data_IF_267718731982
#
_entry.id   IF_267718731982
#
_cell.length_a   1.000
_cell.length_b   1.000
_cell.length_c   1.000
_cell.angle_alpha   90.00
_cell.angle_beta   90.00
_cell.angle_gamma   90.00
#
_symmetry.space_group_name_H-M   'P 1'
#
loop_
_entity.id
_entity.type
_entity.pdbx_description
1 polymer ?
#
# COMPACT_ATOMS: atom_id res chain seq x y z
N UNK A 1 -12.52 2.13 -16.80
CA UNK A 1 -12.84 1.48 -15.63
C UNK A 1 -11.10 1.52 -14.91
N UNK A 2 -10.98 1.63 -13.64
CA UNK A 2 -9.62 2.00 -12.78
C UNK A 2 -9.31 0.30 -12.76
N UNK A 3 -7.86 0.06 -12.18
CA UNK A 3 -7.16 -0.65 -11.93
C UNK A 3 -8.17 -1.75 -11.07
N UNK A 4 -8.37 -1.18 -9.99
CA UNK A 4 -9.23 -1.88 -8.79
C UNK A 4 -10.24 -2.73 -9.48
N UNK A 5 -11.36 -2.01 -10.12
CA UNK A 5 -12.31 -2.88 -10.57
C UNK A 5 -11.73 -3.46 -11.93
N UNK A 6 -11.07 -3.10 -12.34
CA UNK A 6 -10.38 -4.32 -13.44
C UNK A 6 -10.37 -5.78 -12.96
N UNK A 7 -9.23 -5.15 -11.74
CA UNK A 7 -9.03 -6.70 -11.15
C UNK A 7 -9.98 -7.53 -10.24
N UNK A 8 -10.86 -6.43 -10.17
CA UNK A 8 -11.95 -7.70 -9.29
C UNK A 8 -12.87 -8.23 -10.32
N UNK A 9 -13.18 -7.76 -11.44
CA UNK A 9 -13.84 -8.19 -12.46
C UNK A 9 -13.25 -9.52 -13.14
N UNK A 10 -11.87 -9.26 -13.40
CA UNK A 10 -10.94 -10.42 -13.56
C UNK A 10 -11.17 -11.59 -12.88
N UNK A 11 -10.95 -11.20 -11.41
CA UNK A 11 -11.34 -12.56 -10.13
C UNK A 11 -12.20 -13.11 -10.01
N UNK A 12 -13.39 -12.12 -10.53
CA UNK A 12 -15.12 -12.59 -10.74
C UNK A 12 -15.52 -13.65 -11.49
N UNK A 13 -14.58 -13.08 -12.51
CA UNK A 13 -14.79 -13.94 -14.18
C UNK A 13 -14.11 -15.19 -13.78
N UNK A 14 -12.69 -15.47 -12.97
CA UNK A 14 -12.03 -16.82 -12.75
C UNK A 14 -12.64 -17.45 -11.29
N UNK A 15 -14.10 -16.99 -10.70
CA UNK A 15 -14.51 -17.76 -9.37
C UNK A 15 -13.55 -17.50 -8.43
N UNK A 16 -12.54 -16.09 -8.69
CA UNK A 16 -11.68 -16.17 -7.40
C UNK A 16 -11.86 -15.12 -6.67
N UNK A 17 -10.95 -15.14 -5.09
CA UNK A 17 -11.26 -14.09 -4.32
C UNK A 17 -10.09 -12.85 -3.88
N UNK A 18 -10.33 -11.47 -4.14
CA UNK A 18 -9.56 -10.89 -3.67
C UNK A 18 -8.56 -11.07 -2.49
N UNK A 19 -7.37 -11.28 -2.41
CA UNK A 19 -6.20 -10.80 -1.99
C UNK A 19 -5.89 -9.56 -1.28
N UNK A 20 -6.33 -8.78 -0.27
CA UNK A 20 -6.32 -7.42 0.14
C UNK A 20 -5.08 -7.21 1.21
N UNK A 21 -4.24 -6.62 1.53
CA UNK A 21 -3.31 -6.15 2.34
C UNK A 21 -3.50 -5.39 3.07
N UNK A 22 -3.29 -4.59 4.03
CA UNK A 22 -3.06 -3.27 4.81
C UNK A 22 -1.61 -3.01 5.08
N UNK A 23 -0.75 -1.96 5.15
CA UNK A 23 0.73 -1.45 5.14
C UNK A 23 0.44 0.01 5.50
N UNK A 24 1.27 0.33 6.37
CA UNK A 24 1.62 2.09 6.96
C UNK A 24 2.70 2.02 5.99
N UNK A 25 2.71 3.26 5.42
CA UNK A 25 3.96 4.03 4.64
C UNK A 25 4.69 4.14 5.50
N UNK A 26 6.01 4.30 5.18
CA UNK A 26 7.06 5.09 5.69
C UNK A 26 7.66 3.64 6.72
N UNK A 27 7.24 2.20 6.71
CA UNK A 27 8.07 1.79 7.56
C UNK A 27 8.59 0.26 6.97
N UNK A 28 9.51 0.33 7.60
CA UNK A 28 10.51 0.43 8.42
C UNK A 28 10.90 1.76 7.99
N UNK A 29 10.99 2.03 6.51
CA UNK A 29 11.15 3.60 6.22
C UNK A 29 10.99 3.42 4.85
N UNK A 30 11.26 4.49 3.82
CA UNK A 30 10.17 4.34 2.27
C UNK A 30 11.06 3.41 1.50
N UNK A 31 11.98 3.12 1.64
CA UNK A 31 12.92 1.82 0.61
C UNK A 31 12.15 0.50 1.31
N UNK A 32 12.09 0.01 2.66
CA UNK A 32 11.58 -0.84 2.83
C UNK A 32 10.13 -1.14 2.59
N UNK A 33 9.38 -0.04 2.37
CA UNK A 33 7.87 0.43 1.68
C UNK A 33 7.74 0.38 0.57
N UNK A 34 8.78 0.68 -0.27
CA UNK A 34 8.73 -0.10 -1.70
C UNK A 34 8.92 -1.49 -1.54
N UNK A 35 10.09 -2.13 -1.12
CA UNK A 35 10.42 -3.19 -1.57
C UNK A 35 9.44 -4.36 -0.71
N UNK A 36 8.62 -4.19 0.47
CA UNK A 36 7.71 -4.81 0.62
C UNK A 36 6.31 -4.50 -0.46
N UNK A 37 5.68 -3.54 -0.75
CA UNK A 37 4.93 -3.47 -2.19
C UNK A 37 5.13 -4.30 -3.28
N UNK A 38 6.52 -4.44 -3.34
CA UNK A 38 6.92 -5.04 -4.66
C UNK A 38 6.91 -6.59 -4.38
N UNK A 39 7.44 -7.05 -3.69
CA UNK A 39 7.20 -8.19 -2.78
C UNK A 39 5.90 -9.19 -2.65
N UNK A 40 4.65 -8.13 -2.26
CA UNK A 40 3.31 -8.55 -2.16
C UNK A 40 3.02 -8.79 -3.30
N UNK A 41 3.18 -8.00 -4.65
CA UNK A 41 2.69 -7.96 -5.73
C UNK A 41 3.14 -8.96 -6.32
N UNK A 42 4.45 -9.49 -6.27
CA UNK A 42 5.05 -10.77 -6.59
C UNK A 42 3.88 -11.86 -5.88
N UNK A 43 4.15 -11.76 -4.87
CA UNK A 43 2.89 -12.99 -4.40
C UNK A 43 1.81 -12.98 -4.66
N UNK A 44 1.42 -12.39 -5.48
CA UNK A 44 -0.14 -12.39 -5.94
C UNK A 44 -1.15 -12.03 -5.36
N UNK A 45 -1.11 -10.77 -4.23
CA UNK A 45 -1.68 -9.98 -3.60
C UNK A 45 -2.33 -9.06 -4.63
N UNK A 46 -3.47 -9.05 -4.82
CA UNK A 46 -4.58 -8.58 -5.25
C UNK A 46 -4.60 -7.11 -5.55
N UNK A 47 -4.73 -6.44 -3.98
CA UNK A 47 -4.80 -5.00 -3.56
C UNK A 47 -4.23 -4.56 -2.57
N UNK A 48 -3.18 -3.66 -2.42
CA UNK A 48 -2.47 -3.42 -1.15
C UNK A 48 -3.53 -1.71 -1.14
N UNK A 49 -3.59 -1.77 0.31
CA UNK A 49 -3.97 -0.81 1.38
C UNK A 49 -2.96 -0.06 1.73
N UNK A 50 -2.51 1.19 1.01
CA UNK A 50 -1.46 1.88 2.11
C UNK A 50 -2.07 3.06 2.51
N UNK A 51 -1.84 3.00 3.72
CA UNK A 51 -1.75 3.79 4.79
C UNK A 51 -0.99 4.98 5.08
N UNK A 52 -1.41 5.67 4.47
CA UNK A 52 -1.17 7.33 5.01
C UNK A 52 -1.00 7.55 6.53
N UNK A 53 0.42 7.54 7.21
CA UNK A 53 0.56 8.27 8.50
C UNK A 53 0.07 9.90 8.48
N UNK A 54 -1.08 10.05 9.69
CA UNK A 54 -1.58 10.68 9.87
C UNK A 54 -1.64 10.91 11.47
N UNK A 55 -1.15 12.42 12.36
CA UNK A 55 -0.58 12.91 13.08
C UNK A 55 -1.64 13.00 14.20
N UNK A 56 -2.73 12.69 14.01
CA UNK A 56 -4.25 12.38 14.74
C UNK A 56 -5.13 11.51 14.26
N UNK A 57 -4.89 10.18 14.35
CA UNK A 57 -5.54 8.94 13.60
C UNK A 57 -6.97 9.00 14.69
N UNK A 58 -8.06 9.69 14.64
CA UNK A 58 -8.84 8.91 15.58
C UNK A 58 -9.96 7.73 15.42
N UNK A 59 -9.75 7.43 14.27
CA UNK A 59 -10.24 6.58 13.48
C UNK A 59 -10.10 4.75 13.70
N UNK A 60 -8.14 5.23 13.17
CA UNK A 60 -7.78 3.84 13.65
C UNK A 60 -7.60 3.71 15.51
N UNK A 61 -6.99 2.28 15.40
CA UNK A 61 -6.74 1.42 16.42
C UNK A 61 -5.25 1.88 17.14
N UNK A 62 -4.82 1.31 18.38
CA UNK A 62 -3.39 1.22 19.15
C UNK A 62 -2.36 1.24 17.99
N UNK A 63 -2.64 -0.14 17.53
CA UNK A 63 -1.62 -0.63 16.62
C UNK A 63 -1.47 0.00 15.34
N UNK A 64 -2.50 0.58 14.65
CA UNK A 64 -2.38 1.40 13.83
C UNK A 64 -1.77 2.65 14.21
N UNK A 65 -2.41 3.09 15.16
CA UNK A 65 -1.93 4.98 15.31
C UNK A 65 -0.37 4.39 16.03
N UNK A 66 0.23 3.56 16.78
CA UNK A 66 1.90 3.74 16.79
C UNK A 66 2.86 3.34 15.46
N UNK A 67 1.82 2.54 14.73
CA UNK A 67 2.64 2.55 13.46
C UNK A 67 2.69 3.48 12.41
N UNK A 68 1.47 4.70 12.26
CA UNK A 68 1.76 6.16 12.00
C UNK A 68 2.78 6.84 12.28
N UNK A 69 2.81 6.98 14.27
CA UNK A 69 3.39 7.80 14.74
C UNK A 69 4.74 7.65 14.57
N UNK A 70 5.51 5.80 14.37
CA UNK A 70 6.48 5.87 13.91
C UNK A 70 7.17 6.26 12.64
N UNK A 71 5.95 6.15 12.06
CA UNK A 71 6.65 6.40 10.15
C UNK A 71 6.93 8.41 10.04
N UNK A 72 5.67 9.18 10.89
CA UNK A 72 5.91 10.42 10.97
C UNK A 72 7.35 10.62 11.97
N UNK A 73 7.73 10.28 12.82
CA UNK A 73 8.82 10.35 13.19
C UNK A 73 10.55 9.71 12.67
N UNK A 74 10.27 9.23 11.22
CA UNK A 74 11.46 9.19 10.58
C UNK A 74 10.88 9.88 9.13
N UNK A 75 10.14 11.16 9.29
CA UNK A 75 10.16 12.24 8.00
C UNK A 75 8.82 12.29 7.26
N UNK A 76 8.46 10.66 7.44
CA UNK A 76 7.41 10.19 6.00
C UNK A 76 6.60 11.45 6.07
N UNK A 77 6.36 12.08 4.52
CA UNK A 77 5.34 13.08 4.33
C UNK A 77 4.10 12.65 3.39
N UNK A 78 3.44 13.25 3.27
CA UNK A 78 2.20 12.98 1.64
C UNK A 78 3.15 12.50 0.36
N UNK A 79 3.66 13.91 0.31
CA UNK A 79 4.11 14.48 -0.62
C UNK A 79 5.64 12.54 -0.91
N UNK A 80 6.01 12.53 0.16
CA UNK A 80 6.90 11.25 -0.17
C UNK A 80 6.85 9.74 -0.69
N UNK A 81 5.41 9.52 -0.25
CA UNK A 81 4.39 8.44 -0.17
C UNK A 81 3.81 8.31 -1.72
N UNK A 82 2.94 9.32 -2.14
CA UNK A 82 3.04 9.76 -3.94
C UNK A 82 3.78 9.03 -4.59
N UNK A 83 4.84 10.42 -3.96
CA UNK A 83 6.08 9.53 -4.93
C UNK A 83 7.08 8.14 -5.06
N UNK A 84 7.00 7.42 -3.60
CA UNK A 84 6.88 5.77 -3.69
C UNK A 84 6.15 5.27 -4.63
N UNK A 85 4.78 5.49 -4.65
CA UNK A 85 3.91 4.35 -5.21
C UNK A 85 4.28 4.93 -7.14
N UNK A 86 4.49 6.27 -7.50
CA UNK A 86 5.06 6.34 -8.58
C UNK A 86 6.08 6.00 -9.29
N UNK A 87 6.66 5.78 -8.59
CA UNK A 87 8.15 5.33 -8.43
C UNK A 87 8.14 3.28 -8.62
N UNK A 88 7.19 2.84 -7.58
CA UNK A 88 7.06 1.53 -7.61
C UNK A 88 6.03 0.95 -8.94
N UNK A 89 5.07 1.81 -8.83
CA UNK A 89 4.12 1.39 -10.36
C UNK A 89 4.60 1.54 -11.48
N UNK A 90 5.79 2.46 -11.55
CA UNK A 90 6.65 2.76 -13.18
C UNK A 90 7.99 0.99 -13.19
N UNK A 91 8.19 0.82 -11.96
CA UNK A 91 9.21 -0.15 -12.03
C UNK A 91 8.20 -1.81 -12.34
N UNK A 92 6.50 -1.54 -12.17
CA UNK A 92 6.36 -2.88 -12.07
C UNK A 92 4.94 -2.45 -13.23
N UNK A 93 5.09 -2.62 -14.57
CA UNK A 93 4.21 -2.62 -15.15
C UNK A 93 2.89 -3.68 -15.43
N UNK A 94 2.76 -4.44 -14.61
CA UNK A 94 1.73 -5.34 -14.26
C UNK A 94 1.48 -4.87 -12.82
N UNK A 95 1.09 -3.91 -12.30
CA UNK A 95 1.07 -3.89 -10.94
C UNK A 95 -0.62 -3.56 -10.95
N UNK A 96 -1.20 -3.78 -10.04
CA UNK A 96 -2.56 -3.21 -9.75
C UNK A 96 -2.72 -2.24 -9.02
N UNK A 97 -1.81 -1.21 -8.23
CA UNK A 97 -1.38 -0.49 -7.22
C UNK A 97 -2.64 0.77 -7.50
#
# INVERSE_FOLDING_TARGET
MNRIEKRMEELQNKNEKAFVTYMTAGLPDMEGTKALIKAQAEAGIDIIELGIPFSDPTADGPVIQDASYRSICKGTNLKGVFAAVEEVRTAMCHSYL
#
